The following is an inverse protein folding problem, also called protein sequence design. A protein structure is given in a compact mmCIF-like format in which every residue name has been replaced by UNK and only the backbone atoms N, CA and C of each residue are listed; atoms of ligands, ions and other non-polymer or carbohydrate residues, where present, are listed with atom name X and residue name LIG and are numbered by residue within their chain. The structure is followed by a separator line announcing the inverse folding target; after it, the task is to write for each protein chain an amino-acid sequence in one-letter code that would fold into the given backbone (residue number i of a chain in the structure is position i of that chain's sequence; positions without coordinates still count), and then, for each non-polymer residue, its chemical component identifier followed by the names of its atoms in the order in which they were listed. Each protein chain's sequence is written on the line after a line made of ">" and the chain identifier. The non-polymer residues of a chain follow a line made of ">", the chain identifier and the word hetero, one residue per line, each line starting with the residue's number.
data_IF_282402379669
#
_entry.id   IF_282402379669
#
_cell.length_a   1.000
_cell.length_b   1.000
_cell.length_c   1.000
_cell.angle_alpha   90.00
_cell.angle_beta   90.00
_cell.angle_gamma   90.00
#
_symmetry.space_group_name_H-M   'P 1'
#
loop_
_entity.id
_entity.type
_entity.pdbx_description
1 polymer ?
#
# COMPACT_ATOMS: atom_id res chain seq x y z
N UNK A 1 42.53 21.86 35.77
CA UNK A 1 43.05 22.29 34.39
C UNK A 1 41.71 22.26 33.56
N UNK A 2 41.43 23.72 33.84
CA UNK A 2 39.98 24.37 32.77
C UNK A 2 40.40 24.36 31.28
N UNK A 3 39.76 23.31 30.53
CA UNK A 3 39.67 23.44 29.40
C UNK A 3 38.04 24.09 28.84
N UNK A 4 37.67 25.06 28.54
CA UNK A 4 36.55 25.45 28.35
C UNK A 4 36.09 25.52 26.24
N UNK A 5 36.28 24.31 25.76
CA UNK A 5 35.63 24.69 24.51
C UNK A 5 34.78 25.47 24.06
N UNK A 6 34.28 26.35 23.27
CA UNK A 6 33.58 27.28 23.30
C UNK A 6 33.59 26.93 21.37
N UNK A 7 32.03 26.30 20.70
CA UNK A 7 32.04 26.06 19.80
C UNK A 7 30.32 26.91 19.54
N UNK A 8 31.14 27.80 18.77
CA UNK A 8 29.87 28.40 17.92
C UNK A 8 28.70 27.44 17.00
N UNK A 9 27.99 27.40 17.69
CA UNK A 9 26.95 26.69 17.06
C UNK A 9 25.61 27.90 16.29
N UNK A 10 26.21 27.55 14.98
CA UNK A 10 25.21 28.33 13.76
C UNK A 10 24.38 27.75 13.58
N UNK A 11 22.61 28.07 14.16
CA UNK A 11 21.57 27.67 13.71
C UNK A 11 21.93 27.72 12.26
N UNK A 12 22.18 26.33 11.70
CA UNK A 12 21.71 26.54 9.97
C UNK A 12 19.52 26.02 9.59
N UNK A 13 18.96 27.09 9.45
CA UNK A 13 17.77 26.79 9.19
C UNK A 13 16.98 25.36 7.79
N UNK A 14 16.62 24.63 8.08
CA UNK A 14 16.64 23.65 7.07
C UNK A 14 15.10 24.31 6.46
N UNK A 15 14.96 24.69 5.52
CA UNK A 15 13.74 24.82 4.94
C UNK A 15 13.77 23.12 4.77
N UNK A 16 11.61 23.07 4.85
CA UNK A 16 11.27 22.01 4.89
C UNK A 16 11.11 20.77 3.76
N UNK A 17 12.11 19.65 4.20
CA UNK A 17 11.64 18.46 2.72
C UNK A 17 10.72 18.10 2.83
N UNK A 18 10.16 18.02 1.57
CA UNK A 18 8.51 17.14 1.20
C UNK A 18 9.42 15.95 1.25
N UNK A 19 8.87 14.54 2.33
CA UNK A 19 9.56 13.96 2.48
C UNK A 19 9.48 12.59 1.73
N UNK A 20 10.95 12.24 0.89
CA UNK A 20 10.78 11.76 -0.50
C UNK A 20 10.26 10.24 0.28
N UNK A 21 9.91 9.12 -0.65
CA UNK A 21 9.04 8.08 -0.25
C UNK A 21 10.63 7.13 0.18
N UNK A 22 10.67 6.49 0.61
CA UNK A 22 11.90 5.04 0.67
C UNK A 22 11.94 4.45 -0.84
N UNK A 23 13.16 4.21 -1.51
CA UNK A 23 13.43 4.11 -2.78
C UNK A 23 12.63 2.44 -3.44
N UNK A 24 12.83 1.67 -1.81
CA UNK A 24 11.62 0.41 -2.07
C UNK A 24 9.98 1.02 -2.24
N UNK A 25 9.55 1.58 -1.58
CA UNK A 25 7.88 2.06 -2.10
C UNK A 25 7.81 2.77 -3.57
N UNK A 26 6.09 1.89 -4.13
CA UNK A 26 5.60 2.49 -4.91
C UNK A 26 4.72 2.62 -4.99
N UNK A 27 4.15 3.76 -4.75
CA UNK A 27 2.43 4.23 -4.83
C UNK A 27 1.88 4.64 -5.81
N UNK A 28 0.56 3.99 -6.56
CA UNK A 28 -0.43 4.28 -7.81
C UNK A 28 -1.48 5.78 -7.32
N UNK A 29 -1.95 6.37 -8.42
CA UNK A 29 -2.98 6.89 -8.07
C UNK A 29 -4.05 6.46 -7.49
N UNK A 30 -4.22 6.76 -5.72
CA UNK A 30 -5.71 6.88 -5.28
C UNK A 30 -6.66 6.81 -5.77
N UNK A 31 -7.92 5.92 -5.55
CA UNK A 31 -9.07 5.91 -6.79
C UNK A 31 -10.09 5.87 -5.95
N UNK A 32 -10.79 7.01 -5.93
CA UNK A 32 -12.41 7.20 -5.42
C UNK A 32 -13.21 8.65 -5.20
N UNK A 33 -13.84 9.17 -4.16
CA UNK A 33 -14.76 9.92 -4.02
C UNK A 33 -13.66 10.55 -2.45
N UNK A 34 -13.90 12.05 -2.40
CA UNK A 34 -13.31 12.99 -1.00
C UNK A 34 -13.64 13.08 0.50
N UNK A 35 -14.46 11.88 0.18
CA UNK A 35 -15.16 11.36 1.62
C UNK A 35 -14.72 10.47 2.77
N UNK A 36 -14.99 10.37 3.75
CA UNK A 36 -14.07 9.61 4.72
C UNK A 36 -12.84 10.45 5.72
N UNK A 37 -12.52 9.84 6.14
CA UNK A 37 -11.13 9.95 6.86
C UNK A 37 -10.15 9.54 6.35
N UNK A 38 -9.08 10.04 5.95
CA UNK A 38 -7.72 9.61 5.46
C UNK A 38 -7.36 8.57 6.12
N UNK A 39 -6.50 7.26 5.83
CA UNK A 39 -5.77 6.30 6.05
C UNK A 39 -3.85 6.41 4.88
N UNK A 40 -3.26 5.64 5.80
CA UNK A 40 -2.14 5.72 4.78
C UNK A 40 -0.95 4.80 5.76
N UNK A 41 -0.62 3.22 5.38
CA UNK A 41 -0.19 2.27 6.04
C UNK A 41 0.96 2.12 5.63
N UNK A 42 2.19 3.11 4.82
CA UNK A 42 3.27 3.25 4.13
C UNK A 42 4.04 3.05 5.02
N UNK A 43 3.84 4.04 6.42
CA UNK A 43 4.95 3.56 6.74
C UNK A 43 5.80 1.89 7.91
N UNK A 44 4.45 1.34 7.65
CA UNK A 44 4.52 0.33 8.60
C UNK A 44 5.29 -0.56 7.05
N UNK A 45 5.95 -0.30 6.18
CA UNK A 45 6.35 -0.95 4.27
C UNK A 45 7.62 -1.06 5.05
N UNK A 46 8.07 -2.22 4.73
CA UNK A 46 9.17 -2.62 4.20
C UNK A 46 9.64 -3.97 3.81
N UNK A 47 11.19 -3.39 2.61
CA UNK A 47 11.20 -4.64 1.95
C UNK A 47 11.50 -5.92 2.25
N UNK A 48 10.99 -7.01 1.63
CA UNK A 48 11.28 -8.28 1.74
C UNK A 48 10.14 -8.69 2.82
N UNK A 49 8.75 -7.82 3.06
CA UNK A 49 7.90 -8.54 3.84
C UNK A 49 6.77 -9.47 2.83
N UNK A 50 6.16 -10.35 3.97
CA UNK A 50 5.55 -11.14 3.37
C UNK A 50 3.86 -11.12 3.58
N UNK A 51 3.26 -11.02 2.51
CA UNK A 51 1.79 -10.55 2.40
C UNK A 51 1.05 -12.06 2.66
N UNK A 52 0.19 -12.63 3.45
CA UNK A 52 -0.41 -13.68 3.92
C UNK A 52 -1.40 -13.89 4.33
N UNK A 53 -2.64 -12.54 4.17
CA UNK A 53 -3.56 -12.45 3.63
C UNK A 53 -4.48 -11.13 3.74
N UNK A 54 -5.61 -11.66 2.56
CA UNK A 54 -6.10 -9.91 2.41
C UNK A 54 -7.46 -10.45 3.15
N UNK A 55 -7.92 -9.49 4.09
CA UNK A 55 -9.26 -9.19 4.59
C UNK A 55 -10.29 -8.68 3.39
N UNK A 56 -11.40 -8.64 2.55
CA UNK A 56 -12.68 -8.19 2.04
C UNK A 56 -13.44 -8.18 2.53
N UNK A 57 -14.16 -6.87 3.40
CA UNK A 57 -15.72 -6.79 3.72
C UNK A 57 -16.48 -6.51 2.42
N UNK A 58 -17.35 -6.54 2.37
CA UNK A 58 -18.09 -6.36 1.26
C UNK A 58 -19.51 -6.65 1.35
N UNK A 59 -20.73 -5.78 0.55
CA UNK A 59 -21.89 -6.46 -0.26
C UNK A 59 -21.54 -5.99 -1.87
N UNK A 60 -22.96 -4.93 -1.88
CA UNK A 60 -22.84 -4.19 -3.21
C UNK A 60 -21.51 -3.17 -3.26
N UNK A 61 -20.88 -2.89 -2.10
CA UNK A 61 -19.74 -1.87 -2.23
C UNK A 61 -18.61 -2.38 -1.48
N UNK A 62 -17.26 -1.72 -1.79
CA UNK A 62 -16.11 -2.66 -0.80
C UNK A 62 -16.75 -1.75 0.75
N UNK A 63 -16.86 -2.47 2.12
CA UNK A 63 -17.02 -1.79 3.46
C UNK A 63 -16.12 -2.01 4.16
N UNK A 64 -15.02 -2.33 3.79
CA UNK A 64 -13.46 -2.64 4.36
C UNK A 64 -12.74 -3.67 4.05
N UNK A 65 -11.36 -3.35 4.09
CA UNK A 65 -10.27 -3.81 3.37
C UNK A 65 -9.30 -4.12 5.00
N UNK A 66 -8.53 -5.43 4.60
CA UNK A 66 -7.13 -5.43 5.78
C UNK A 66 -6.28 -6.14 5.11
N UNK A 67 -4.80 -6.17 5.30
CA UNK A 67 -3.90 -7.28 5.02
C UNK A 67 -3.16 -7.44 5.70
N UNK A 68 -2.87 -8.42 5.85
CA UNK A 68 -2.04 -9.27 6.94
C UNK A 68 -0.68 -9.38 6.34
N UNK A 69 0.40 -8.70 7.29
CA UNK A 69 2.33 -9.38 6.57
C UNK A 69 2.64 -9.60 7.93
N UNK A 70 4.02 -10.20 7.48
CA UNK A 70 5.03 -10.51 8.21
C UNK A 70 6.30 -9.89 7.81
N UNK A 71 7.03 -8.42 8.23
CA UNK A 71 8.13 -8.58 8.04
C UNK A 71 9.33 -9.26 8.24
N UNK A 72 10.43 -9.07 7.24
CA UNK A 72 11.71 -10.04 7.73
C UNK A 72 11.85 -10.01 8.64
N UNK A 73 11.65 -9.02 9.45
CA UNK A 73 12.10 -8.79 11.39
C UNK A 73 10.83 -8.65 12.00
N UNK A 74 10.67 -9.37 12.86
CA UNK A 74 10.14 -8.50 13.89
C UNK A 74 8.24 -9.06 14.07
N UNK A 75 7.28 -8.54 14.02
CA UNK A 75 5.71 -9.64 14.23
C UNK A 75 5.02 -9.17 13.48
N UNK A 76 4.25 -10.45 12.92
CA UNK A 76 2.95 -9.73 11.97
C UNK A 76 2.07 -8.92 11.99
N UNK A 77 2.05 -7.93 11.41
CA UNK A 77 0.62 -6.69 11.24
C UNK A 77 -0.49 -7.26 10.54
N UNK A 78 -1.15 -6.41 10.64
CA UNK A 78 -2.60 -6.12 10.22
C UNK A 78 -3.47 -4.85 10.46
N UNK A 79 -2.92 -4.18 9.36
CA UNK A 79 -3.97 -2.87 9.34
C UNK A 79 -5.29 -3.19 8.61
N UNK A 80 -6.21 -2.11 8.98
CA UNK A 80 -7.68 -2.70 8.59
C UNK A 80 -8.25 -1.23 8.46
N UNK A 81 -9.24 -1.02 7.47
CA UNK A 81 -9.75 0.01 7.24
C UNK A 81 -11.24 -0.43 7.07
N UNK A 82 -12.34 0.75 7.10
CA UNK A 82 -13.63 0.49 6.95
C UNK A 82 -14.23 -0.45 7.82
N UNK A 83 -14.95 -0.82 7.89
CA UNK A 83 -16.33 -1.63 8.71
C UNK A 83 -16.00 -2.99 8.53
N UNK A 84 -16.37 -3.73 9.48
CA UNK A 84 -15.82 -5.54 9.90
C UNK A 84 -17.14 -5.78 9.64
N UNK A 85 -17.95 -5.51 9.11
CA UNK A 85 -19.52 -6.62 8.21
C UNK A 85 -19.09 -7.62 7.59
N UNK A 86 -19.59 -8.96 7.38
CA UNK A 86 -19.24 -9.21 6.44
C UNK A 86 -18.35 -9.69 5.50
N UNK A 87 -17.06 -9.79 6.69
CA UNK A 87 -15.76 -10.14 5.51
C UNK A 87 -15.63 -11.63 5.52
N UNK A 88 -14.60 -11.30 4.54
CA UNK A 88 -14.03 -13.27 3.73
C UNK A 88 -12.60 -12.61 3.88
N UNK A 89 -11.60 -13.99 4.33
CA UNK A 89 -10.65 -13.68 4.27
C UNK A 89 -9.54 -14.39 3.73
N UNK A 90 -8.76 -14.14 2.81
CA UNK A 90 -8.49 -14.80 1.50
C UNK A 90 -7.01 -14.92 1.57
N UNK A 91 -6.37 -16.21 2.38
CA UNK A 91 -5.30 -16.30 2.51
C UNK A 91 -4.59 -16.70 1.42
N UNK A 92 -3.20 -15.73 1.42
CA UNK A 92 -1.89 -16.27 0.68
C UNK A 92 -1.07 -17.78 0.62
N UNK A 93 -0.85 -18.41 -0.37
CA UNK A 93 0.27 -19.53 -0.25
C UNK A 93 1.59 -18.97 0.04
N UNK A 94 2.59 -19.81 0.40
CA UNK A 94 3.96 -19.31 0.70
C UNK A 94 4.82 -18.29 -0.44
N UNK A 95 4.16 -19.22 -1.80
CA UNK A 95 5.37 -18.03 -3.22
C UNK A 95 4.17 -17.45 -4.07
N UNK A 96 2.97 -16.87 -3.14
CA UNK A 96 1.91 -16.25 -3.91
C UNK A 96 1.65 -15.36 -3.47
N UNK A 97 1.62 -13.92 -4.47
CA UNK A 97 2.09 -12.67 -3.82
C UNK A 97 1.70 -11.70 -4.74
N UNK A 98 0.65 -10.75 -4.94
CA UNK A 98 -0.47 -9.59 -5.37
C UNK A 98 0.30 -9.03 -6.24
N UNK A 99 0.13 -8.90 -7.58
CA UNK A 99 1.32 -7.97 -8.68
C UNK A 99 0.03 -7.33 -9.24
N UNK A 100 -0.89 -7.29 -9.09
CA UNK A 100 -2.24 -6.06 -9.72
C UNK A 100 -3.30 -5.74 -9.13
N UNK A 101 -3.45 -4.50 -9.00
CA UNK A 101 -4.76 -3.97 -8.17
C UNK A 101 -5.39 -3.41 -8.75
N UNK A 102 -6.64 -3.46 -9.04
CA UNK A 102 -7.80 -2.79 -9.68
C UNK A 102 -9.05 -2.38 -8.96
N UNK A 103 -9.79 -1.31 -9.10
CA UNK A 103 -10.78 -0.84 -8.15
C UNK A 103 -11.79 -0.10 -9.35
N UNK A 104 -12.72 -0.01 -9.39
CA UNK A 104 -14.08 0.57 -9.93
C UNK A 104 -15.31 1.29 -8.75
N UNK A 105 -15.26 2.50 -9.05
CA UNK A 105 -15.62 3.44 -8.54
C UNK A 105 -17.19 3.16 -8.53
N UNK A 106 -18.44 3.40 -7.29
CA UNK A 106 -19.95 3.48 -7.90
C UNK A 106 -19.85 4.99 -7.13
N UNK A 107 -21.31 5.48 -7.47
CA UNK A 107 -22.28 7.01 -7.07
C UNK A 107 -23.28 6.78 -7.02
N UNK A 108 -23.88 6.92 -5.84
CA UNK A 108 -25.44 6.78 -5.50
C UNK A 108 -25.65 8.25 -5.23
N UNK A 109 -25.44 8.44 -4.06
CA UNK A 109 -25.23 10.13 -3.41
C UNK A 109 -24.17 10.59 -3.14
N UNK A 110 -23.17 9.40 -3.30
CA UNK A 110 -21.55 9.50 -2.62
C UNK A 110 -20.42 8.74 -3.49
N UNK A 111 -18.94 9.32 -3.91
CA UNK A 111 -18.92 8.84 -5.20
C UNK A 111 -17.48 7.41 -3.68
N UNK A 112 -17.77 6.17 -3.97
CA UNK A 112 -17.23 5.37 -3.20
C UNK A 112 -16.57 3.78 -3.76
N UNK A 113 -15.61 3.07 -3.76
CA UNK A 113 -15.41 1.91 -3.87
C UNK A 113 -16.64 0.55 -4.03
N UNK A 114 -17.27 0.93 -5.01
CA UNK A 114 -17.54 -0.52 -5.62
C UNK A 114 -17.71 -1.31 -5.98
N UNK A 115 -16.30 -1.97 -6.09
CA UNK A 115 -15.59 -3.16 -6.42
C UNK A 115 -14.11 -3.15 -6.56
N UNK A 116 -13.58 -4.28 -6.06
CA UNK A 116 -12.31 -4.13 -6.03
C UNK A 116 -11.79 -5.51 -6.42
N UNK A 117 -10.42 -5.61 -7.05
CA UNK A 117 -9.71 -6.88 -7.67
C UNK A 117 -8.54 -6.96 -7.66
N UNK A 118 -7.88 -8.07 -6.92
CA UNK A 118 -6.38 -8.11 -6.51
C UNK A 118 -6.35 -9.41 -7.44
N UNK A 119 -4.89 -9.36 -8.10
CA UNK A 119 -4.65 -10.75 -8.88
C UNK A 119 -3.29 -11.21 -8.41
N UNK A 120 -3.36 -12.11 -8.04
CA UNK A 120 -1.93 -12.70 -7.32
C UNK A 120 -0.84 -13.65 -8.43
N UNK A 121 0.55 -13.46 -8.76
CA UNK A 121 1.24 -14.59 -9.38
C UNK A 121 0.85 -15.77 -9.90
N UNK A 122 -0.02 -16.30 -9.15
CA UNK A 122 -0.52 -17.41 -9.75
C UNK A 122 -1.74 -17.68 -10.47
N UNK A 123 -1.91 -16.17 -10.92
CA UNK A 123 -3.64 -16.48 -11.44
C UNK A 123 -4.59 -16.10 -10.62
N UNK A 124 -4.51 -16.29 -9.72
CA UNK A 124 -5.47 -16.46 -8.12
C UNK A 124 -6.42 -14.98 -8.21
N UNK A 125 -7.43 -14.57 -8.76
CA UNK A 125 -8.15 -13.45 -8.15
C UNK A 125 -8.89 -13.50 -7.25
N UNK A 126 -8.90 -12.15 -6.02
CA UNK A 126 -9.02 -12.21 -4.88
C UNK A 126 -10.49 -10.37 -5.36
N UNK A 127 -11.66 -10.85 -4.82
CA UNK A 127 -12.52 -9.98 -4.97
C UNK A 127 -13.47 -9.63 -4.38
N UNK A 128 -14.02 -8.16 -3.74
CA UNK A 128 -15.47 -7.57 -3.60
C UNK A 128 -16.06 -6.49 -3.84
N UNK A 129 -17.13 -7.09 -3.40
CA UNK A 129 -18.29 -5.83 -3.51
C UNK A 129 -18.62 -6.38 -5.07
N UNK A 130 -19.50 -4.89 -5.57
CA UNK A 130 -20.00 -5.46 -7.03
C UNK A 130 -19.56 -4.62 -8.09
N UNK A 131 -19.22 -5.18 -9.42
CA UNK A 131 -18.72 -4.63 -10.47
C UNK A 131 -20.14 -4.06 -11.18
N UNK A 132 -19.88 -2.67 -11.76
CA UNK A 132 -21.12 -2.15 -12.62
C UNK A 132 -20.90 -2.05 -13.80
N UNK A 133 -21.40 -2.07 -15.42
CA UNK A 133 -21.22 -1.63 -16.36
C UNK A 133 -21.76 -0.32 -16.49
N UNK A 134 -20.92 0.54 -16.93
CA UNK A 134 -21.18 2.19 -17.50
C UNK A 134 -20.03 2.73 -16.93
N UNK A 135 -20.75 4.19 -17.05
CA UNK A 135 -19.65 5.20 -16.53
C UNK A 135 -18.96 5.13 -15.38
N UNK A 136 -19.18 4.25 -14.37
CA UNK A 136 -18.43 4.06 -13.55
C UNK A 136 -16.64 4.51 -13.54
N UNK A 137 -15.90 5.36 -12.82
CA UNK A 137 -14.58 4.76 -13.32
C UNK A 137 -13.64 3.89 -12.56
N UNK A 138 -13.19 2.97 -13.73
CA UNK A 138 -12.48 1.88 -13.09
C UNK A 138 -10.92 2.16 -13.45
N UNK A 139 -9.77 1.88 -12.68
CA UNK A 139 -8.70 1.90 -12.71
C UNK A 139 -7.69 1.07 -12.17
N UNK A 140 -7.11 0.20 -12.67
CA UNK A 140 -5.79 -0.58 -12.39
C UNK A 140 -4.78 -0.31 -11.93
N UNK A 141 -3.51 -0.67 -11.43
CA UNK A 141 -2.17 -1.06 -11.08
C UNK A 141 -1.62 -2.32 -11.02
N UNK A 142 -0.49 -2.37 -12.14
CA UNK A 142 0.59 -3.02 -11.61
C UNK A 142 1.76 -3.13 -10.58
N UNK A 143 2.21 -4.33 -10.11
CA UNK A 143 3.50 -4.02 -9.64
C UNK A 143 3.89 -3.71 -10.37
N UNK A 144 5.28 -2.65 -10.36
CA UNK A 144 6.39 -2.20 -10.88
C UNK A 144 7.06 -3.13 -11.78
N UNK A 145 7.46 -4.34 -11.14
CA UNK A 145 8.11 -5.67 -11.43
C UNK A 145 7.58 -6.52 -11.43
N UNK A 146 7.99 -7.67 -11.63
CA UNK A 146 8.24 -8.91 -11.42
C UNK A 146 8.61 -9.36 -9.92
N UNK A 147 9.66 -8.42 -9.24
CA UNK A 147 10.25 -8.02 -7.97
C UNK A 147 9.36 -7.46 -6.88
N UNK A 148 8.47 -6.94 -7.29
CA UNK A 148 7.46 -6.29 -6.50
C UNK A 148 5.98 -6.71 -5.94
N UNK A 149 6.12 -6.30 -5.24
CA UNK A 149 4.53 -7.14 -4.62
C UNK A 149 3.49 -6.04 -4.01
N UNK A 150 2.38 -6.30 -3.60
CA UNK A 150 1.29 -5.65 -2.68
C UNK A 150 2.27 -5.28 -1.47
N UNK A 151 2.05 -3.80 -0.75
CA UNK A 151 2.36 -4.08 0.82
C UNK A 151 1.72 -3.75 1.70
N UNK A 152 0.80 -2.73 1.81
CA UNK A 152 -0.24 -1.60 2.57
C UNK A 152 -1.07 -1.32 0.83
N UNK A 153 -2.13 -0.69 1.73
CA UNK A 153 -2.40 0.24 1.48
C UNK A 153 -2.97 2.16 1.92
N UNK A 154 -3.44 2.62 0.93
CA UNK A 154 -3.53 4.39 1.60
C UNK A 154 -4.78 4.79 0.64
N UNK A 155 -5.00 5.82 1.23
CA UNK A 155 -6.94 5.97 0.83
C UNK A 155 -8.07 7.30 1.93
N UNK A 156 -8.90 6.51 1.98
CA UNK A 156 -10.08 7.46 2.17
C UNK A 156 -10.85 6.44 3.16
N UNK A 157 -11.60 6.36 4.55
CA UNK A 157 -12.51 5.35 4.92
C UNK A 157 -13.53 5.89 5.68
N UNK A 158 -14.57 5.07 5.77
CA UNK A 158 -16.01 5.57 6.75
C UNK A 158 -15.99 4.23 6.94
N UNK A 159 -17.67 4.03 7.16
CA UNK A 159 -18.60 3.14 7.02
C UNK A 159 -18.27 1.67 6.11
N UNK A 160 -17.27 2.74 4.54
CA UNK A 160 -17.00 1.68 3.49
C UNK A 160 -16.04 2.47 3.28
N UNK A 161 -14.70 1.93 2.04
CA UNK A 161 -14.12 2.61 1.29
C UNK A 161 -14.78 3.74 0.38
N UNK A 162 -14.14 5.18 0.83
CA UNK A 162 -14.18 6.18 -0.34
C UNK A 162 -13.54 5.59 -1.20
N UNK A 163 -12.35 5.76 -0.75
CA UNK A 163 -11.14 6.20 -2.03
C UNK A 163 -9.59 5.04 -1.50
N UNK A 164 -9.20 4.17 -2.60
CA UNK A 164 -8.10 3.40 -2.17
C UNK A 164 -6.72 3.64 -3.14
N UNK A 165 -6.11 3.30 -2.73
CA UNK A 165 -4.78 2.73 -3.97
C UNK A 165 -3.99 2.06 -3.23
N UNK A 166 -3.01 1.56 -3.73
CA UNK A 166 -2.06 0.27 -3.63
C UNK A 166 -0.92 1.14 -3.23
N UNK A 167 0.24 -0.16 -2.33
CA UNK A 167 1.51 0.68 -1.98
C UNK A 167 1.93 -0.61 -2.21
N UNK A 168 3.29 -0.33 -3.19
CA UNK A 168 4.15 -1.59 -4.17
C UNK A 168 5.26 -1.42 -3.14
N UNK A 169 6.41 -2.87 -2.60
CA UNK A 169 7.33 -2.54 -2.30
C UNK A 169 8.57 -3.89 -2.84
N UNK A 170 9.17 -4.27 -3.06
CA UNK A 170 10.42 -4.98 -3.10
C UNK A 170 10.05 -6.49 -2.32
N UNK A 171 9.88 -7.62 -2.82
CA UNK A 171 9.62 -8.73 -2.58
C UNK A 171 11.02 -9.41 -1.59
N UNK A 172 12.00 -8.98 -1.74
CA UNK A 172 13.17 -9.41 -1.17
C UNK A 172 14.03 -8.39 -0.71
N UNK A 173 14.29 -8.69 0.72
CA UNK A 173 14.93 -7.46 1.60
C UNK A 173 16.29 -6.96 0.79
N UNK A 174 16.16 -5.03 0.93
CA UNK A 174 17.18 -4.94 0.28
C UNK A 174 18.50 -5.14 1.34
N UNK A 175 19.32 -5.76 1.14
CA UNK A 175 21.02 -6.01 1.78
C UNK A 175 21.12 -4.39 2.10
N UNK A 176 21.32 -4.01 3.48
CA UNK A 176 22.06 -2.69 3.66
C UNK A 176 23.62 -2.86 3.47
N UNK A 177 24.21 -2.96 2.53
CA UNK A 177 26.26 -3.60 2.84
C UNK A 177 26.33 -1.79 3.20
N UNK A 178 27.09 -2.11 4.16
CA UNK A 178 27.41 -0.57 5.02
C UNK A 178 28.59 0.10 4.30
N UNK A 179 28.37 1.14 3.60
CA UNK A 179 29.21 2.01 2.80
C UNK A 179 28.69 2.11 1.78
N UNK A 180 27.81 1.67 1.37
CA UNK A 180 26.88 1.37 -0.09
C UNK A 180 25.74 2.01 -0.22
N UNK A 181 24.86 3.22 -0.51
CA UNK A 181 23.93 3.56 -1.08
C UNK A 181 23.18 2.34 -1.54
N UNK A 182 22.15 2.15 -0.81
CA UNK A 182 21.22 1.14 -1.43
C UNK A 182 20.92 0.79 -3.07
N UNK A 183 21.26 0.07 -3.73
CA UNK A 183 21.12 -0.46 -4.62
C UNK A 183 19.63 -0.51 -5.54
N UNK A 184 19.02 0.68 -5.76
CA UNK A 184 18.09 1.05 -6.78
C UNK A 184 17.89 0.02 -7.63
N UNK A 185 16.72 -0.12 -8.15
CA UNK A 185 16.47 -0.93 -9.77
C UNK A 185 17.57 0.02 -10.71
N UNK A 186 17.55 -1.06 -11.59
CA UNK A 186 19.35 -0.53 -12.70
C UNK A 186 18.36 0.29 -13.72
N UNK A 187 18.42 1.36 -13.50
CA UNK A 187 17.84 2.17 -14.91
C UNK A 187 18.53 1.32 -16.14
N UNK A 188 18.11 1.11 -16.93
CA UNK A 188 18.56 0.81 -18.10
C UNK A 188 18.75 1.48 -19.34
N UNK A 189 19.87 1.95 -19.43
CA UNK A 189 19.95 3.08 -20.32
C UNK A 189 19.49 2.78 -21.54
N UNK A 190 18.67 3.73 -21.98
CA UNK A 190 18.18 3.73 -23.31
C UNK A 190 19.43 4.95 -24.19
#
# INVERSE_FOLDING_TARGET
>A
MKICFSFLATLAFVQGDMYDLPDFVEKCTVTGGPHGRPFDDTSMVVPGQKVTKITLCHGDRVDGIGITFVPPEGMSQDPFHGSKNKCHDHDLASDEYIKYFEVQTTKTSTTRIGYIRLMTNTGRYIEGGKERKGTAKKEGCKAPDDNHQLAAFFGREGEEIDAIGPVWTLRNPVEVVPGQPPSGPEQKML
#
